data_IF_707768373760
#
_entry.id   IF_707768373760
#
_cell.length_a   1.000
_cell.length_b   1.000
_cell.length_c   1.000
_cell.angle_alpha   90.00
_cell.angle_beta   90.00
_cell.angle_gamma   90.00
#
_symmetry.space_group_name_H-M   'P 1'
#
loop_
_entity.id
_entity.type
_entity.pdbx_description
1 polymer ?
#
# COMPACT_ATOMS: atom_id res chain seq x y z
N UNK A 1 3.44 1.53 -3.01
CA UNK A 1 2.37 1.97 -2.34
C UNK A 1 2.61 3.55 -1.76
N UNK A 2 1.60 4.35 -1.74
CA UNK A 2 2.11 5.70 -1.21
C UNK A 2 0.63 5.93 -0.96
N UNK A 3 0.72 6.25 1.09
CA UNK A 3 -0.80 6.92 1.37
C UNK A 3 -0.68 8.60 0.85
N UNK A 4 -1.85 9.27 0.92
CA UNK A 4 -2.41 10.66 0.12
C UNK A 4 -3.69 10.66 0.84
N UNK A 5 -3.58 11.60 1.82
CA UNK A 5 -4.81 12.05 2.67
C UNK A 5 -5.35 13.11 1.79
N UNK A 6 -6.87 12.82 2.01
CA UNK A 6 -7.54 13.92 1.23
C UNK A 6 -8.46 14.91 1.80
N UNK A 7 -8.64 16.07 1.80
CA UNK A 7 -9.52 17.03 2.34
C UNK A 7 -11.22 17.05 1.66
N UNK A 8 -11.88 17.56 1.96
CA UNK A 8 -13.09 17.82 1.59
C UNK A 8 -13.10 18.50 0.05
N UNK A 9 -11.79 19.49 0.06
CA UNK A 9 -11.45 20.08 -1.86
C UNK A 9 -10.94 19.22 -2.46
N UNK A 10 -10.02 17.84 -2.01
CA UNK A 10 -9.80 17.21 -2.99
C UNK A 10 -8.07 17.97 -2.48
N UNK A 11 -7.89 18.34 -1.44
CA UNK A 11 -6.13 18.60 -1.54
C UNK A 11 -5.36 17.41 -0.69
N UNK A 12 -4.45 16.98 -1.93
CA UNK A 12 -3.85 15.72 -0.89
C UNK A 12 -2.90 16.65 0.39
N UNK A 13 -2.67 15.34 0.99
CA UNK A 13 -1.19 15.59 1.90
C UNK A 13 -0.84 13.79 2.12
N UNK A 14 0.65 14.27 1.85
CA UNK A 14 1.38 12.79 1.77
C UNK A 14 1.71 12.19 2.82
N UNK A 15 1.06 11.24 3.03
CA UNK A 15 1.20 10.36 4.59
C UNK A 15 2.82 9.37 3.96
N UNK A 16 2.89 8.25 4.38
CA UNK A 16 3.47 7.24 4.30
C UNK A 16 4.25 6.86 2.82
N UNK A 17 5.49 6.45 2.60
CA UNK A 17 5.41 5.37 1.56
C UNK A 17 6.29 5.93 0.90
N UNK A 18 6.35 5.84 -0.44
CA UNK A 18 7.37 6.21 -1.90
C UNK A 18 7.40 7.39 -2.07
N UNK A 19 8.89 7.82 -1.96
CA UNK A 19 8.41 9.70 -1.84
C UNK A 19 8.49 10.08 -2.96
N UNK A 20 8.37 9.42 -4.33
CA UNK A 20 7.83 9.62 -5.88
C UNK A 20 6.96 10.71 -6.23
N UNK A 21 6.33 11.41 -5.27
CA UNK A 21 4.75 12.25 -4.94
C UNK A 21 5.41 13.64 -4.88
N UNK A 22 4.87 14.81 -5.47
CA UNK A 22 5.01 15.70 -5.05
C UNK A 22 3.75 16.51 -5.25
N UNK A 23 3.45 17.85 -4.23
CA UNK A 23 2.60 19.01 -5.31
C UNK A 23 2.77 19.26 -5.78
N UNK A 24 2.08 19.63 -6.67
CA UNK A 24 2.41 20.44 -8.19
C UNK A 24 1.02 21.04 -8.60
N UNK A 25 1.15 22.07 -9.49
CA UNK A 25 0.22 22.95 -10.20
C UNK A 25 0.76 22.86 -11.96
N UNK A 26 -0.13 22.58 -12.96
CA UNK A 26 -0.49 22.74 -14.02
C UNK A 26 -1.25 23.25 -14.90
N UNK A 27 -0.30 24.63 -15.25
CA UNK A 27 -1.73 25.50 -15.77
C UNK A 27 -2.52 25.88 -14.03
N UNK A 28 -3.57 26.07 -14.34
CA UNK A 28 -4.81 26.41 -13.17
C UNK A 28 -5.15 25.18 -12.40
N UNK A 29 -4.58 24.36 -12.67
CA UNK A 29 -4.96 22.57 -11.77
C UNK A 29 -3.74 22.57 -10.59
N UNK A 30 -4.33 22.10 -9.28
CA UNK A 30 -3.56 22.24 -8.46
C UNK A 30 -3.65 20.24 -8.12
N UNK A 31 -2.75 20.00 -7.42
CA UNK A 31 -2.64 18.63 -7.31
C UNK A 31 -1.58 18.21 -7.16
N UNK A 32 -1.32 16.31 -7.32
CA UNK A 32 -0.32 15.82 -6.80
C UNK A 32 0.47 15.10 -8.00
N UNK A 33 1.45 15.06 -8.49
CA UNK A 33 2.42 13.98 -9.24
C UNK A 33 3.52 13.14 -8.60
N UNK A 34 3.00 11.77 -9.44
CA UNK A 34 3.56 11.02 -9.06
C UNK A 34 4.29 9.92 -9.78
N UNK A 35 5.58 9.78 -10.25
CA UNK A 35 6.23 8.57 -10.46
C UNK A 35 5.34 6.81 -10.89
N UNK A 36 4.37 6.83 -11.66
CA UNK A 36 3.78 5.68 -11.15
C UNK A 36 3.82 4.63 -12.34
N UNK A 37 4.98 4.45 -13.26
CA UNK A 37 5.41 3.52 -14.40
C UNK A 37 6.89 3.72 -14.21
N UNK A 38 7.64 2.36 -14.07
CA UNK A 38 8.96 2.37 -14.33
C UNK A 38 9.44 0.91 -15.56
N UNK A 39 9.94 1.80 -16.50
CA UNK A 39 10.69 0.64 -17.40
C UNK A 39 11.75 0.61 -17.81
N UNK A 40 12.45 -0.37 -18.70
CA UNK A 40 13.94 -0.80 -18.67
C UNK A 40 13.35 -1.17 -20.40
N UNK A 41 14.74 -0.31 -21.41
CA UNK A 41 14.63 -0.37 -22.73
C UNK A 41 15.85 -1.38 -23.18
N UNK A 42 15.33 -2.76 -23.80
CA UNK A 42 16.98 -3.03 -24.42
C UNK A 42 16.86 -2.20 -25.97
N UNK A 43 18.13 -1.92 -26.19
CA UNK A 43 18.81 -1.34 -27.35
C UNK A 43 18.55 -1.76 -28.41
N UNK A 44 18.63 -3.08 -28.84
CA UNK A 44 18.98 -3.82 -30.32
C UNK A 44 17.90 -4.00 -31.15
N UNK A 45 17.75 -3.02 -32.35
CA UNK A 45 17.09 -3.19 -33.28
C UNK A 45 15.65 -2.36 -33.15
N UNK A 46 15.32 -2.11 -31.96
CA UNK A 46 14.28 -1.59 -31.97
C UNK A 46 13.92 0.28 -32.34
N UNK A 47 14.71 0.81 -33.28
CA UNK A 47 14.93 2.26 -33.65
C UNK A 47 13.86 2.19 -34.05
N UNK A 48 12.82 1.32 -34.63
CA UNK A 48 12.28 1.39 -36.19
C UNK A 48 10.25 1.28 -35.35
N UNK A 49 10.55 0.97 -33.93
CA UNK A 49 9.43 0.44 -32.88
C UNK A 49 8.53 1.93 -32.54
N UNK A 50 7.37 1.80 -32.90
CA UNK A 50 6.54 3.24 -31.73
C UNK A 50 5.90 2.50 -30.83
N UNK A 51 5.63 2.82 -29.72
CA UNK A 51 4.91 2.46 -28.63
C UNK A 51 3.71 3.69 -28.37
N UNK A 52 2.63 2.90 -27.90
CA UNK A 52 1.64 3.57 -28.14
C UNK A 52 1.02 3.70 -26.77
N UNK A 53 0.83 4.87 -25.63
CA UNK A 53 0.40 4.97 -24.51
C UNK A 53 -0.94 5.52 -24.83
N UNK A 54 -1.96 4.15 -24.14
CA UNK A 54 -3.08 4.60 -24.24
C UNK A 54 -3.82 5.17 -22.46
N UNK A 55 -3.89 6.72 -22.07
CA UNK A 55 -3.90 6.74 -20.84
C UNK A 55 -5.12 7.05 -20.65
N UNK A 56 -5.76 5.99 -19.68
CA UNK A 56 -7.01 5.13 -19.93
C UNK A 56 -7.74 5.71 -18.46
N UNK A 57 -8.74 5.71 -17.47
CA UNK A 57 -9.11 5.66 -16.04
C UNK A 57 -9.91 4.10 -16.25
N UNK A 58 -10.07 2.97 -15.64
CA UNK A 58 -10.80 1.99 -15.81
C UNK A 58 -11.58 1.99 -14.89
N UNK A 59 -12.17 2.75 -14.09
CA UNK A 59 -13.20 3.09 -13.24
C UNK A 59 -14.26 4.19 -14.53
N UNK A 60 -15.38 3.81 -14.59
CA UNK A 60 -16.01 4.16 -15.51
C UNK A 60 -16.77 5.40 -14.77
N UNK A 61 -16.69 4.67 -13.76
CA UNK A 61 -17.88 6.28 -13.01
C UNK A 61 -16.94 7.36 -12.57
N UNK A 62 -15.73 7.19 -12.45
CA UNK A 62 -14.64 8.25 -12.55
C UNK A 62 -14.30 8.77 -13.34
N UNK A 63 -14.29 8.13 -14.53
CA UNK A 63 -13.71 8.64 -15.89
C UNK A 63 -14.89 9.31 -16.53
N UNK A 64 -16.09 9.49 -16.00
CA UNK A 64 -17.46 10.25 -16.56
C UNK A 64 -17.42 11.62 -15.25
N UNK A 65 -16.79 11.59 -14.38
CA UNK A 65 -16.87 12.35 -13.25
C UNK A 65 -15.89 13.62 -13.17
N UNK A 66 -14.80 13.05 -14.20
CA UNK A 66 -13.57 13.94 -14.50
C UNK A 66 -13.28 14.36 -15.38
N UNK A 67 -12.34 15.33 -15.93
CA UNK A 67 -12.14 16.10 -17.19
C UNK A 67 -10.85 15.52 -17.77
N UNK A 68 -10.62 16.05 -19.11
CA UNK A 68 -9.38 14.99 -19.52
C UNK A 68 -7.97 15.70 -19.04
N UNK A 69 -8.18 17.11 -18.44
CA UNK A 69 -6.94 17.34 -17.71
C UNK A 69 -6.72 16.97 -16.62
N UNK A 70 -7.64 16.87 -15.43
CA UNK A 70 -7.38 16.40 -14.14
C UNK A 70 -6.81 15.06 -14.06
N UNK A 71 -6.20 14.12 -14.90
CA UNK A 71 -5.42 13.06 -15.15
C UNK A 71 -4.23 13.74 -15.92
N UNK A 72 -3.27 13.56 -15.93
CA UNK A 72 -2.18 14.22 -17.10
C UNK A 72 -0.99 13.12 -17.10
N UNK A 73 -0.08 12.79 -18.07
CA UNK A 73 0.80 11.84 -18.18
C UNK A 73 1.59 12.52 -18.57
N UNK A 74 3.30 12.36 -17.70
CA UNK A 74 4.06 12.70 -18.83
C UNK A 74 5.92 11.65 -18.43
N UNK A 75 6.56 11.87 -19.79
CA UNK A 75 7.71 10.55 -19.35
C UNK A 75 9.08 11.69 -18.78
N UNK A 76 8.71 12.79 -18.86
CA UNK A 76 9.77 13.63 -18.09
C UNK A 76 9.66 14.74 -16.57
N UNK A 77 8.33 14.33 -16.72
CA UNK A 77 7.58 15.27 -15.05
C UNK A 77 7.64 16.45 -15.44
N UNK A 78 7.69 17.20 -16.92
CA UNK A 78 7.71 18.58 -16.93
C UNK A 78 6.82 19.12 -18.52
N UNK A 79 6.69 17.89 -19.34
CA UNK A 79 5.33 18.03 -20.44
C UNK A 79 4.62 17.50 -20.15
N UNK A 80 3.49 17.92 -19.93
CA UNK A 80 2.00 16.88 -19.74
C UNK A 80 1.36 17.07 -21.17
N UNK A 81 0.69 16.06 -20.86
CA UNK A 81 -0.10 14.99 -21.96
C UNK A 81 -1.70 15.06 -20.81
N UNK A 82 -2.90 15.48 -21.20
CA UNK A 82 -3.82 14.61 -21.06
C UNK A 82 -4.41 13.63 -21.16
N UNK A 83 -5.63 12.54 -20.39
CA UNK A 83 -6.38 11.98 -21.05
C UNK A 83 -7.11 11.71 -22.10
N UNK A 84 -7.16 10.97 -22.70
CA UNK A 84 -7.35 11.06 -24.52
C UNK A 84 -7.99 9.22 -24.70
N UNK A 85 -9.38 9.63 -25.55
CA UNK A 85 -9.64 8.72 -26.10
C UNK A 85 -8.68 8.00 -27.72
N UNK A 86 -7.70 9.07 -27.64
CA UNK A 86 -6.53 8.63 -28.82
C UNK A 86 -5.15 8.11 -27.58
N UNK A 87 -4.72 6.98 -28.86
CA UNK A 87 -3.49 6.99 -28.21
C UNK A 87 -2.17 7.86 -28.54
N UNK A 88 -1.31 8.42 -28.02
CA UNK A 88 -0.21 8.88 -27.68
C UNK A 88 1.13 7.58 -28.21
N UNK A 89 2.00 8.12 -29.47
CA UNK A 89 2.86 7.38 -29.94
C UNK A 89 3.96 7.77 -29.77
N UNK A 90 4.87 7.34 -29.53
CA UNK A 90 6.45 7.78 -28.92
C UNK A 90 7.11 6.49 -29.86
N UNK A 91 8.61 7.72 -30.56
CA UNK A 91 9.67 6.33 -30.56
C UNK A 91 10.61 6.07 -30.01
N UNK A 92 11.05 4.66 -30.13
CA UNK A 92 11.79 3.76 -29.00
C UNK A 92 13.08 5.26 -28.54
N UNK A 93 13.50 5.93 -29.35
CA UNK A 93 14.64 7.10 -28.86
C UNK A 93 14.36 7.77 -27.52
N UNK A 94 12.61 8.07 -27.91
CA UNK A 94 11.91 9.53 -26.74
C UNK A 94 11.85 8.16 -25.57
N UNK A 95 11.28 6.89 -25.54
CA UNK A 95 10.94 6.27 -24.50
C UNK A 95 12.03 6.09 -23.84
N UNK A 96 13.46 5.70 -24.81
CA UNK A 96 14.72 5.19 -24.15
C UNK A 96 15.25 6.96 -23.50
N UNK A 97 15.18 7.84 -23.86
CA UNK A 97 15.94 9.07 -22.63
C UNK A 97 14.82 9.29 -21.73
N UNK A 98 13.67 8.33 -21.77
CA UNK A 98 13.00 8.60 -20.36
C UNK A 98 12.76 7.39 -19.82
N UNK A 99 13.07 7.06 -18.62
CA UNK A 99 12.71 5.75 -17.70
C UNK A 99 11.62 5.43 -16.92
N UNK A 100 10.83 6.79 -17.03
CA UNK A 100 9.52 6.55 -16.19
C UNK A 100 8.10 7.53 -16.51
N UNK A 101 7.23 6.93 -16.49
CA UNK A 101 5.60 7.57 -16.42
C UNK A 101 5.77 8.32 -15.37
N UNK A 102 5.63 9.55 -14.80
CA UNK A 102 4.76 10.92 -14.45
C UNK A 102 3.11 10.87 -14.14
N UNK A 103 2.12 10.68 -13.45
CA UNK A 103 1.11 10.86 -14.09
C UNK A 103 0.47 12.28 -12.93
N UNK A 104 -0.36 13.24 -13.02
CA UNK A 104 -0.71 14.28 -12.38
C UNK A 104 -2.25 13.62 -12.08
N UNK A 105 -2.30 14.30 -10.60
CA UNK A 105 -3.65 14.12 -10.40
C UNK A 105 -4.37 15.16 -9.80
N UNK A 106 -5.65 16.04 -10.26
CA UNK A 106 -5.75 16.95 -10.13
C UNK A 106 -6.67 16.98 -8.33
N UNK A 107 -6.76 17.95 -8.09
CA UNK A 107 -7.82 18.41 -7.00
C UNK A 107 -9.34 17.60 -6.86
N UNK A 108 -9.71 18.37 -8.39
CA UNK A 108 -10.75 17.66 -8.96
C UNK A 108 -10.78 16.31 -8.91
N UNK A 109 -10.17 15.69 -9.24
CA UNK A 109 -9.55 13.93 -9.23
C UNK A 109 -9.77 13.57 -8.33
N UNK A 110 -9.07 13.60 -7.30
CA UNK A 110 -9.41 13.00 -6.04
C UNK A 110 -10.25 13.10 -5.05
N UNK A 111 -11.06 14.62 -5.22
CA UNK A 111 -12.36 14.80 -5.02
C UNK A 111 -13.17 13.66 -5.12
N UNK A 112 -13.66 13.51 -6.57
CA UNK A 112 -14.34 12.54 -7.03
C UNK A 112 -13.97 10.89 -6.48
N UNK A 113 -13.13 10.74 -6.45
CA UNK A 113 -12.30 9.33 -6.34
C UNK A 113 -13.04 9.22 -4.45
N UNK A 114 -13.32 10.44 -3.86
CA UNK A 114 -13.88 10.45 -2.30
C UNK A 114 -14.97 10.02 -2.37
N UNK A 115 -15.92 11.16 -3.44
CA UNK A 115 -17.13 11.28 -3.65
C UNK A 115 -17.82 9.67 -3.91
N UNK A 116 -16.93 9.13 -4.55
CA UNK A 116 -17.02 7.93 -5.19
C UNK A 116 -16.63 6.50 -4.29
N UNK A 117 -16.35 6.68 -3.33
CA UNK A 117 -15.48 5.55 -2.53
C UNK A 117 -14.51 4.98 -2.85
N UNK A 118 -13.67 5.17 -3.82
CA UNK A 118 -12.50 4.60 -4.20
C UNK A 118 -11.60 5.08 -3.19
N UNK A 119 -11.14 3.58 -3.14
CA UNK A 119 -9.68 4.23 -1.52
C UNK A 119 -8.39 3.58 -2.40
N UNK A 120 -8.64 3.40 -3.17
CA UNK A 120 -6.90 2.99 -4.02
C UNK A 120 -6.55 3.43 -6.08
N UNK A 121 -5.77 3.77 -6.33
CA UNK A 121 -5.35 3.67 -7.73
C UNK A 121 -4.25 3.00 -7.92
N UNK A 122 -3.50 1.75 -8.54
CA UNK A 122 -2.63 1.45 -9.72
C UNK A 122 -2.45 1.85 -10.92
N UNK A 123 -1.41 1.75 -11.76
CA UNK A 123 -0.88 2.04 -12.68
C UNK A 123 -1.75 0.72 -13.57
N UNK A 124 -2.25 -0.03 -13.32
CA UNK A 124 -2.99 -1.10 -14.43
C UNK A 124 -4.54 -0.36 -14.95
N UNK A 125 -4.71 0.78 -13.77
CA UNK A 125 -5.97 0.84 -13.98
C UNK A 125 -5.75 2.24 -14.82
N UNK A 126 -4.77 2.85 -15.05
CA UNK A 126 -4.38 4.33 -15.88
C UNK A 126 -3.92 4.32 -17.08
N UNK A 127 -3.29 2.87 -17.58
CA UNK A 127 -2.44 3.01 -18.99
C UNK A 127 -2.82 1.46 -19.53
N UNK A 128 -3.07 1.71 -20.94
CA UNK A 128 -2.39 0.47 -22.25
C UNK A 128 -1.18 1.25 -22.69
N UNK A 129 -0.32 -0.16 -22.97
CA UNK A 129 0.52 -0.39 -23.72
C UNK A 129 0.33 -0.82 -24.95
N UNK A 130 0.94 -0.53 -25.84
CA UNK A 130 1.03 -1.14 -27.42
C UNK A 130 1.86 -1.19 -27.98
N UNK A 131 2.94 -2.27 -28.54
CA UNK A 131 4.20 -1.75 -29.71
C UNK A 131 3.66 -1.91 -31.00
N UNK A 132 4.09 -1.08 -32.01
CA UNK A 132 4.10 -1.68 -33.27
C UNK A 132 6.05 -1.36 -33.87
N UNK A 133 6.23 -2.67 -34.19
CA UNK A 133 7.82 -2.21 -34.50
C UNK A 133 7.24 -3.12 -36.17
N UNK A 134 8.01 -2.20 -37.20
CA UNK A 134 7.67 -2.13 -38.54
C UNK A 134 9.04 -2.77 -39.05
N UNK A 135 10.38 -3.52 -38.67
CA UNK A 135 11.05 -4.18 -39.04
C UNK A 135 11.54 -5.66 -38.69
N UNK A 136 11.95 -5.48 -37.12
CA UNK A 136 12.19 -6.80 -36.79
C UNK A 136 11.19 -6.80 -35.37
N UNK A 137 10.81 -7.88 -35.10
CA UNK A 137 10.36 -8.14 -33.55
C UNK A 137 11.50 -8.61 -33.16
N UNK A 138 12.14 -9.11 -33.22
CA UNK A 138 13.03 -10.05 -32.72
C UNK A 138 14.51 -9.55 -31.75
N UNK A 139 14.27 -8.29 -31.72
CA UNK A 139 15.63 -7.51 -32.02
C UNK A 139 15.29 -6.66 -30.50
N UNK A 140 15.16 -6.85 -29.22
CA UNK A 140 14.35 -6.01 -28.30
C UNK A 140 13.45 -6.30 -27.35
N UNK A 141 13.36 -5.63 -26.18
CA UNK A 141 12.19 -6.07 -25.16
C UNK A 141 12.17 -4.48 -24.53
N UNK A 142 10.71 -4.53 -24.04
CA UNK A 142 10.43 -3.96 -22.86
C UNK A 142 9.94 -4.45 -21.81
N UNK A 143 10.67 -3.78 -20.75
CA UNK A 143 9.73 -4.02 -19.40
C UNK A 143 9.59 -3.16 -18.94
N UNK A 144 7.90 -2.73 -18.17
CA UNK A 144 7.14 -2.25 -17.47
C UNK A 144 7.05 -2.70 -16.09
N UNK A 145 7.40 -1.86 -14.86
CA UNK A 145 6.68 -2.25 -13.60
C UNK A 145 6.28 -1.37 -12.91
N UNK A 146 4.94 -1.92 -12.35
CA UNK A 146 4.10 -0.87 -11.78
C UNK A 146 3.74 -1.08 -10.59
N UNK A 147 4.77 -0.56 -9.65
CA UNK A 147 4.65 -0.70 -8.58
C UNK A 147 4.50 -0.01 -7.71
N UNK A 148 3.91 1.35 -8.26
CA UNK A 148 2.87 2.06 -7.01
C UNK A 148 1.73 2.24 -7.28
N UNK A 149 1.70 1.70 -6.06
CA UNK A 149 0.14 1.75 -5.70
C UNK A 149 -0.48 3.32 -5.02
N UNK A 150 -1.36 4.04 -4.94
CA UNK A 150 -1.64 4.96 -4.11
C UNK A 150 -2.94 4.81 -2.99
N UNK A 151 -2.90 4.56 -1.61
CA UNK A 151 -3.92 4.92 -0.90
C UNK A 151 -4.71 6.14 -0.06
N UNK A 152 -5.45 6.37 -1.29
CA UNK A 152 -6.39 7.49 -0.85
C UNK A 152 -7.32 7.32 0.13
N UNK A 153 -7.33 8.14 1.30
CA UNK A 153 -7.91 8.26 2.68
C UNK A 153 -8.07 9.61 2.55
N UNK A 154 -9.94 9.88 3.68
CA UNK A 154 -10.17 11.16 4.26
C UNK A 154 -8.73 11.85 4.87
N UNK A 155 -8.62 12.56 4.81
CA UNK A 155 -7.59 13.34 5.67
C UNK A 155 -8.37 13.46 7.33
N UNK A 156 -9.74 13.88 7.39
CA UNK A 156 -10.70 13.79 8.99
C UNK A 156 -10.43 12.67 9.61
N UNK A 157 -10.40 12.15 10.59
CA UNK A 157 -10.76 11.42 11.18
C UNK A 157 -10.73 9.66 10.37
N UNK A 158 -9.26 9.69 9.65
CA UNK A 158 -9.12 8.50 9.21
C UNK A 158 -7.68 7.31 10.20
N UNK A 159 -7.86 6.57 9.35
CA UNK A 159 -6.48 5.64 10.18
C UNK A 159 -5.97 4.71 8.89
N UNK A 160 -4.87 4.44 8.63
CA UNK A 160 -4.42 3.50 7.58
C UNK A 160 -3.58 2.37 8.26
N UNK A 161 -3.14 2.09 7.74
CA UNK A 161 -2.13 0.85 7.92
C UNK A 161 -1.58 0.07 7.01
N UNK A 162 0.24 0.31 6.61
CA UNK A 162 0.69 0.02 5.82
C UNK A 162 1.72 -1.22 5.91
N UNK A 163 2.46 -1.71 5.21
CA UNK A 163 3.99 -2.32 5.74
C UNK A 163 4.81 -1.63 5.41
N UNK A 164 5.61 -2.04 6.51
CA UNK A 164 7.14 -1.09 6.60
C UNK A 164 8.27 -0.78 5.18
N UNK A 165 7.65 -2.26 4.59
CA UNK A 165 8.07 -2.30 2.68
C UNK A 165 7.51 -2.06 1.84
N UNK A 166 6.32 -1.21 2.27
CA UNK A 166 5.83 -0.61 1.31
C UNK A 166 4.66 -1.74 0.03
N UNK A 167 4.56 -2.67 0.49
CA UNK A 167 4.10 -3.91 -0.55
C UNK A 167 2.85 -4.04 0.20
N UNK A 168 1.52 -4.74 -0.29
CA UNK A 168 0.31 -4.80 -0.28
C UNK A 168 0.17 -6.34 0.59
N UNK A 169 1.16 -7.28 -0.02
CA UNK A 169 1.12 -8.75 0.81
C UNK A 169 2.51 -9.22 0.51
N UNK A 170 2.89 -8.01 2.11
CA UNK A 170 4.42 -8.97 2.75
C UNK A 170 4.26 -10.56 3.06
N UNK A 171 5.51 -10.88 2.82
CA UNK A 171 5.46 -12.52 3.25
C UNK A 171 6.91 -12.94 3.64
N UNK A 172 6.89 -14.05 4.55
CA UNK A 172 7.99 -14.32 4.92
C UNK A 172 8.01 -15.86 4.95
N UNK A 173 9.48 -16.32 5.21
CA UNK A 173 9.66 -17.77 5.12
C UNK A 173 10.62 -18.08 6.02
N UNK A 174 10.35 -19.21 6.80
CA UNK A 174 11.52 -19.68 7.69
C UNK A 174 11.50 -20.88 7.92
N UNK A 175 12.23 -21.59 8.60
CA UNK A 175 12.26 -22.50 9.17
C UNK A 175 12.04 -22.86 11.11
N UNK A 176 11.06 -24.82 11.34
CA UNK A 176 10.93 -24.31 12.58
C UNK A 176 11.89 -24.90 13.08
N UNK A 177 12.33 -24.57 13.96
CA UNK A 177 13.25 -25.08 15.25
C UNK A 177 14.28 -24.57 16.21
N UNK A 178 14.92 -25.43 17.01
CA UNK A 178 15.88 -24.67 17.68
C UNK A 178 17.16 -23.65 17.37
N UNK A 179 16.49 -21.98 18.35
CA UNK A 179 17.48 -21.42 17.59
C UNK A 179 17.34 -20.27 16.02
N UNK A 180 16.04 -21.04 15.57
CA UNK A 180 15.82 -20.18 14.38
C UNK A 180 15.00 -18.29 14.32
N UNK A 181 15.12 -17.89 13.60
CA UNK A 181 14.74 -16.49 14.01
C UNK A 181 13.73 -16.02 14.01
N UNK A 182 12.72 -15.65 14.53
CA UNK A 182 10.81 -15.28 14.39
C UNK A 182 10.37 -14.90 12.65
N UNK A 183 9.94 -15.10 12.15
CA UNK A 183 9.45 -14.05 10.97
C UNK A 183 8.51 -13.18 11.50
N UNK A 184 9.13 -12.09 11.62
CA UNK A 184 9.19 -10.49 11.60
C UNK A 184 8.22 -9.49 10.41
N UNK A 185 7.44 -9.07 10.94
CA UNK A 185 6.46 -8.19 9.85
C UNK A 185 6.07 -6.78 10.65
N UNK A 186 6.62 -5.97 10.13
CA UNK A 186 6.73 -4.50 10.37
C UNK A 186 5.79 -3.53 9.61
N UNK A 187 4.89 -2.79 10.24
CA UNK A 187 3.87 -2.20 10.31
C UNK A 187 3.76 -0.77 10.44
N UNK A 188 3.38 0.41 9.50
CA UNK A 188 3.14 2.20 9.88
C UNK A 188 1.82 1.89 10.18
N UNK A 189 0.95 2.67 11.37
CA UNK A 189 -0.02 2.90 11.77
C UNK A 189 -0.19 4.42 11.63
N UNK A 190 -1.27 4.94 10.57
CA UNK A 190 -1.30 6.55 10.60
C UNK A 190 -2.56 6.88 10.44
N UNK A 191 -2.86 7.10 11.78
CA UNK A 191 -4.29 8.53 11.95
C UNK A 191 -3.82 9.94 11.63
N UNK A 192 -4.92 10.12 11.01
CA UNK A 192 -4.96 11.35 10.64
C UNK A 192 -6.40 12.58 10.90
N UNK A 193 -6.30 13.34 11.43
CA UNK A 193 -7.83 14.22 11.61
C UNK A 193 -7.39 15.69 12.58
N UNK A 194 -8.08 15.85 13.32
CA UNK A 194 -8.50 17.66 13.97
C UNK A 194 -7.68 17.78 15.23
N UNK A 195 -7.82 16.47 15.88
CA UNK A 195 -7.23 16.05 16.77
C UNK A 195 -6.36 14.29 17.02
N UNK A 196 -5.70 14.00 18.21
CA UNK A 196 -5.20 13.17 18.26
C UNK A 196 -6.21 11.68 18.19
N UNK A 197 -6.59 10.50 17.76
CA UNK A 197 -7.74 9.39 18.16
C UNK A 197 -7.73 9.63 19.94
N UNK A 198 -9.14 9.38 20.26
CA UNK A 198 -9.26 8.28 21.61
C UNK A 198 -8.99 7.35 21.88
N UNK A 199 -9.08 6.28 21.33
CA UNK A 199 -8.64 4.72 20.80
C UNK A 199 -8.22 4.66 19.70
N UNK A 200 -7.37 3.50 19.49
CA UNK A 200 -6.80 2.94 18.30
C UNK A 200 -6.84 1.36 19.13
N UNK A 201 -7.16 0.46 17.79
CA UNK A 201 -7.47 -0.39 18.34
C UNK A 201 -6.65 -1.30 17.05
N UNK A 202 -6.24 -2.49 17.11
CA UNK A 202 -5.44 -3.69 15.92
C UNK A 202 -5.89 -5.05 15.96
N UNK A 203 -6.05 -5.77 14.74
CA UNK A 203 -6.67 -6.47 15.43
C UNK A 203 -5.75 -8.10 14.66
N UNK A 204 -5.33 -9.54 14.16
CA UNK A 204 -4.79 -10.18 13.60
C UNK A 204 -5.88 -11.04 13.02
N UNK A 205 -6.43 -11.13 11.89
CA UNK A 205 -7.07 -12.60 11.71
C UNK A 205 -6.37 -13.56 10.77
N UNK A 206 -6.63 -14.51 10.59
CA UNK A 206 -6.60 -15.78 9.78
C UNK A 206 -6.58 -17.04 10.24
N UNK A 207 -6.55 -18.17 9.83
CA UNK A 207 -6.79 -19.41 10.42
C UNK A 207 -6.14 -19.72 11.81
N UNK A 208 -6.82 -19.86 12.69
CA UNK A 208 -6.94 -20.13 13.78
C UNK A 208 -6.98 -21.13 14.90
N UNK A 209 -6.49 -21.68 16.25
CA UNK A 209 -7.23 -23.00 16.46
C UNK A 209 -6.83 -22.32 18.32
N UNK A 210 -8.13 -22.81 19.22
CA UNK A 210 -7.38 -22.86 20.56
C UNK A 210 -7.25 -23.91 21.08
N UNK A 211 -6.09 -23.79 22.10
CA UNK A 211 -5.22 -24.94 22.48
C UNK A 211 -4.90 -24.16 23.85
N UNK A 212 -5.28 -25.35 24.83
CA UNK A 212 -5.00 -24.82 26.60
C UNK A 212 -5.62 -23.78 26.75
N UNK A 213 -6.96 -22.94 26.02
CA UNK A 213 -7.42 -21.71 26.60
C UNK A 213 -6.96 -20.48 25.75
N UNK A 214 -5.26 -20.80 24.89
CA UNK A 214 -5.08 -19.75 24.50
C UNK A 214 -5.32 -19.90 22.54
N UNK A 215 -5.12 -19.16 21.68
CA UNK A 215 -5.57 -19.09 20.16
C UNK A 215 -4.02 -18.95 19.97
N UNK A 216 -3.91 -19.77 18.93
CA UNK A 216 -2.60 -20.02 18.18
C UNK A 216 -3.07 -19.74 16.34
N UNK A 217 -2.39 -19.17 15.97
CA UNK A 217 -1.86 -18.71 14.63
C UNK A 217 -1.86 -20.43 13.76
N UNK A 218 -2.88 -20.85 12.64
CA UNK A 218 -2.58 -21.90 12.31
C UNK A 218 -2.19 -21.97 10.99
N UNK A 219 -0.82 -23.05 10.51
CA UNK A 219 -0.47 -22.74 9.36
C UNK A 219 -0.55 -24.41 8.98
N UNK A 220 -1.17 -24.75 7.67
CA UNK A 220 -1.69 -26.08 7.00
C UNK A 220 -0.62 -25.98 5.86
N UNK A 221 -0.36 -27.64 6.12
CA UNK A 221 0.16 -28.29 4.47
C UNK A 221 -1.00 -28.16 3.07
N UNK A 222 -0.42 -28.35 2.27
CA UNK A 222 -0.92 -27.79 0.85
C UNK A 222 -1.85 -29.23 1.12
N UNK A 223 -2.00 -30.35 1.29
CA UNK A 223 -3.12 -31.07 1.32
C UNK A 223 -3.73 -31.05 2.11
N UNK A 224 -3.75 -29.92 3.13
CA UNK A 224 -4.51 -29.69 4.92
C UNK A 224 -4.20 -30.68 5.75
N UNK A 225 -3.57 -31.50 5.45
CA UNK A 225 -3.39 -32.71 6.74
C UNK A 225 -2.58 -32.19 7.67
N UNK A 226 -1.32 -31.43 7.73
CA UNK A 226 -0.64 -30.97 8.80
C UNK A 226 -0.97 -29.69 8.90
N UNK A 227 -1.67 -29.28 9.88
CA UNK A 227 -1.64 -28.21 10.77
C UNK A 227 -0.98 -27.86 12.02
N UNK A 228 -0.28 -26.62 12.19
CA UNK A 228 0.73 -26.78 13.22
C UNK A 228 0.37 -24.74 13.89
N UNK A 229 0.69 -25.41 15.16
CA UNK A 229 0.06 -24.16 15.82
C UNK A 229 1.09 -22.93 15.57
N UNK A 230 1.12 -21.38 15.60
CA UNK A 230 2.32 -20.89 16.15
C UNK A 230 1.94 -19.30 17.04
N UNK A 231 2.40 -19.29 17.69
CA UNK A 231 2.22 -18.61 19.40
C UNK A 231 2.60 -16.96 18.55
N UNK A 232 1.99 -16.49 17.64
CA UNK A 232 2.22 -15.30 17.33
C UNK A 232 2.01 -14.46 18.12
N UNK A 233 2.67 -12.93 17.98
CA UNK A 233 2.27 -11.44 18.77
C UNK A 233 2.52 -10.27 18.19
N UNK A 234 1.54 -9.52 18.72
CA UNK A 234 2.04 -8.28 18.14
C UNK A 234 2.66 -7.50 19.13
N UNK A 235 3.71 -6.60 18.98
CA UNK A 235 4.16 -5.94 19.60
C UNK A 235 4.50 -4.23 19.37
N UNK A 236 4.43 -3.41 20.61
CA UNK A 236 5.05 -2.11 19.75
C UNK A 236 5.47 -1.00 21.17
N UNK A 237 6.36 0.20 20.94
CA UNK A 237 7.03 0.69 21.58
C UNK A 237 5.94 1.75 22.35
N UNK A 238 5.91 2.05 23.88
CA UNK A 238 5.01 2.48 24.52
C UNK A 238 5.49 3.85 24.75
N UNK A 239 4.47 4.87 25.24
CA UNK A 239 5.24 6.39 25.21
C UNK A 239 5.63 6.54 26.24
N UNK A 240 6.10 5.57 27.26
CA UNK A 240 7.01 5.49 28.33
C UNK A 240 8.60 4.71 27.67
N UNK A 241 8.47 4.54 26.94
CA UNK A 241 9.66 3.47 26.01
C UNK A 241 9.61 2.06 26.48
N UNK A 242 8.42 1.55 26.88
CA UNK A 242 8.42 -0.26 27.35
C UNK A 242 8.24 -0.61 25.95
N UNK A 243 8.59 -1.71 25.38
CA UNK A 243 7.90 -2.36 24.91
C UNK A 243 6.30 -3.54 25.45
N UNK A 244 5.22 -2.90 24.26
CA UNK A 244 3.91 -3.58 24.89
C UNK A 244 3.78 -5.18 24.31
N UNK A 245 3.86 -6.22 24.20
CA UNK A 245 3.64 -7.28 23.64
C UNK A 245 2.03 -7.68 23.57
N UNK A 246 1.20 -7.97 22.92
CA UNK A 246 0.25 -8.86 23.01
C UNK A 246 0.17 -10.51 22.26
N UNK A 247 -0.33 -11.49 22.83
CA UNK A 247 -0.50 -12.52 22.12
C UNK A 247 -1.84 -11.97 21.00
N UNK A 248 -1.04 -12.74 19.67
CA UNK A 248 -1.99 -12.50 18.67
C UNK A 248 -2.05 -13.93 17.87
N UNK A 249 -3.22 -14.88 18.45
CA UNK A 249 -3.61 -15.96 17.71
C UNK A 249 -4.26 -15.85 16.40
N UNK A 250 -4.46 -14.62 15.63
CA UNK A 250 -5.44 -14.84 14.11
C UNK A 250 -6.59 -14.92 14.75
N UNK A 251 -7.50 -14.46 15.91
CA UNK A 251 -8.37 -14.21 16.81
C UNK A 251 -9.67 -13.98 16.17
N UNK A 252 -9.23 -12.97 15.79
CA UNK A 252 -10.07 -11.53 15.21
C UNK A 252 -10.18 -10.92 16.65
N UNK A 253 -9.66 -10.84 17.70
CA UNK A 253 -9.86 -9.92 18.65
C UNK A 253 -8.83 -9.00 18.74
N UNK A 254 -9.84 -7.78 19.11
CA UNK A 254 -9.00 -6.33 19.13
C UNK A 254 -8.11 -6.23 20.42
N UNK A 255 -7.18 -5.65 20.10
CA UNK A 255 -5.89 -5.18 20.88
C UNK A 255 -5.93 -3.66 20.83
N UNK A 256 -5.84 -3.41 22.46
CA UNK A 256 -5.71 -1.56 22.92
C UNK A 256 -4.39 -1.30 22.12
N UNK A 257 -3.86 -0.47 21.29
CA UNK A 257 -2.59 0.02 20.93
C UNK A 257 -2.79 2.17 21.11
N UNK A 258 -3.49 2.45 22.17
CA UNK A 258 -3.97 4.00 22.21
C UNK A 258 -2.76 4.12 22.96
N UNK A 259 -1.90 3.47 23.56
CA UNK A 259 -1.00 4.32 24.54
C UNK A 259 0.60 4.00 24.06
N UNK A 260 0.68 3.59 22.48
CA UNK A 260 1.87 3.60 21.58
C UNK A 260 2.56 4.84 21.54
N UNK A 261 4.12 4.57 21.10
CA UNK A 261 4.77 6.00 21.22
C UNK A 261 4.46 6.94 19.75
N UNK A 262 3.28 7.65 19.38
CA UNK A 262 2.85 8.20 18.05
C UNK A 262 3.89 9.32 18.21
N UNK A 263 4.56 9.68 17.17
CA UNK A 263 4.81 10.77 16.32
C UNK A 263 4.19 11.74 15.71
N UNK A 264 3.59 12.87 16.49
CA UNK A 264 2.80 13.79 15.67
C UNK A 264 3.62 14.73 14.29
N UNK A 265 3.26 14.60 14.07
CA UNK A 265 3.21 15.82 12.23
C UNK A 265 1.75 16.95 12.41
N UNK A 266 1.94 17.69 12.77
CA UNK A 266 0.61 18.94 12.15
C UNK A 266 0.84 19.13 10.92
N UNK A 267 -0.79 19.59 10.40
CA UNK A 267 -0.69 19.94 9.01
C UNK A 267 -1.84 21.57 9.31
N UNK A 268 -1.80 22.07 8.04
CA UNK A 268 -2.45 23.50 8.17
C UNK A 268 -3.15 23.33 6.77
N UNK A 269 -4.09 23.32 6.28
CA UNK A 269 -4.95 23.77 5.07
C UNK A 269 -4.60 25.78 4.65
N UNK A 270 -5.05 24.94 3.38
CA UNK A 270 -5.14 26.61 2.85
C UNK A 270 -6.22 27.15 3.25
N UNK A 271 -7.50 26.78 3.80
CA UNK A 271 -8.20 28.06 4.32
C UNK A 271 -7.99 27.54 6.00
N UNK A 272 -7.03 27.82 6.32
CA UNK A 272 -6.83 27.74 8.12
C UNK A 272 -6.76 26.53 8.62
N UNK A 273 -7.58 25.51 8.43
CA UNK A 273 -8.43 24.34 9.29
C UNK A 273 -6.44 23.82 9.86
N UNK A 274 -6.44 23.60 11.05
CA UNK A 274 -5.38 22.98 11.09
C UNK A 274 -5.70 21.23 11.61
N UNK A 275 -4.77 20.25 12.00
CA UNK A 275 -4.90 18.89 12.27
C UNK A 275 -3.71 18.53 12.29
N UNK A 276 -3.72 17.28 12.51
CA UNK A 276 -2.39 16.44 12.94
C UNK A 276 -2.96 14.88 12.04
N UNK A 277 -1.53 14.48 11.60
CA UNK A 277 -1.06 12.81 11.30
C UNK A 277 -0.26 12.63 12.52
N UNK A 278 -0.36 11.26 13.22
CA UNK A 278 0.12 10.73 14.33
C UNK A 278 0.50 9.03 13.72
N UNK A 279 1.79 8.74 13.76
CA UNK A 279 2.37 7.86 13.37
C UNK A 279 2.60 6.87 14.32
N UNK A 280 2.80 5.84 14.18
CA UNK A 280 3.66 5.04 15.37
C UNK A 280 3.63 3.33 14.28
N UNK A 281 4.84 2.42 15.02
CA UNK A 281 4.85 1.45 14.37
C UNK A 281 4.59 0.23 15.17
N UNK A 282 4.19 -0.73 14.42
CA UNK A 282 3.45 -1.95 15.25
C UNK A 282 4.56 -3.66 14.69
N UNK A 283 4.58 -4.15 15.28
CA UNK A 283 5.48 -5.71 14.73
C UNK A 283 4.58 -6.57 15.09
N UNK A 284 4.17 -7.49 14.05
CA UNK A 284 3.56 -8.73 13.70
C UNK A 284 4.87 -9.63 13.50
N UNK A 285 5.09 -10.88 15.12
CA UNK A 285 6.04 -11.73 15.03
C UNK A 285 5.48 -13.37 15.04
N UNK A 286 5.97 -13.93 14.12
CA UNK A 286 5.31 -15.73 14.33
C UNK A 286 7.25 -15.71 14.83
N UNK A 287 7.25 -16.29 16.39
CA UNK A 287 8.29 -17.53 16.37
C UNK A 287 8.68 -18.63 15.55
N UNK A 288 9.68 -19.05 15.52
CA UNK A 288 9.92 -20.27 14.97
C UNK A 288 11.00 -21.34 15.75
N UNK A 289 10.97 -20.82 16.99
CA UNK A 289 12.03 -21.77 18.21
C UNK A 289 11.22 -21.74 19.30
N UNK A 290 9.66 -22.74 18.92
CA UNK A 290 9.24 -22.74 19.80
C UNK A 290 8.82 -24.60 19.89
N UNK A 291 8.12 -24.60 21.02
CA UNK A 291 8.13 -26.50 21.51
C UNK A 291 6.77 -26.74 20.82
N UNK A 292 5.78 -25.85 21.15
CA UNK A 292 4.25 -26.28 20.51
C UNK A 292 4.19 -26.00 18.67
N UNK A 293 4.95 -25.35 18.27
CA UNK A 293 4.64 -25.69 16.78
C UNK A 293 6.11 -26.77 16.14
N UNK A 294 6.56 -27.73 16.96
CA UNK A 294 6.81 -28.85 16.37
C UNK A 294 5.74 -30.43 16.49
N UNK A 295 5.36 -29.96 16.90
CA UNK A 295 3.72 -30.64 16.55
C UNK A 295 2.03 -29.90 15.81
N UNK A 296 1.56 -30.90 15.64
CA UNK A 296 0.35 -30.30 14.92
C UNK A 296 -0.53 -30.07 16.52
N UNK A 297 -1.71 -29.45 15.93
CA UNK A 297 -2.91 -29.24 16.58
C UNK A 297 -3.69 -30.38 17.08
N UNK A 298 -3.20 -32.00 16.40
CA UNK A 298 -3.78 -33.07 17.18
C UNK A 298 -2.87 -34.01 17.78
N UNK A 299 -1.40 -33.07 17.77
CA UNK A 299 -0.48 -33.62 18.97
C UNK A 299 0.29 -34.49 18.13
N UNK A 300 0.42 -34.43 16.87
CA UNK A 300 1.25 -35.21 15.83
C UNK A 300 2.84 -34.82 15.61
N UNK A 301 3.91 -35.49 14.84
CA UNK A 301 4.74 -35.53 14.82
C UNK A 301 4.59 -34.60 12.93
N UNK A 302 5.18 -33.76 12.35
CA UNK A 302 5.28 -33.50 11.34
C UNK A 302 6.70 -32.74 10.50
N UNK A 303 6.18 -33.04 8.76
CA UNK A 303 7.42 -32.31 7.91
C UNK A 303 6.98 -31.74 7.14
N UNK A 304 7.97 -31.27 6.20
CA UNK A 304 7.66 -30.41 4.93
C UNK A 304 7.24 -29.24 5.08
N UNK A 305 6.57 -28.59 4.04
CA UNK A 305 6.08 -27.10 4.08
C UNK A 305 4.57 -26.83 4.28
N UNK A 306 4.24 -25.99 5.73
CA UNK A 306 3.23 -25.44 5.95
C UNK A 306 3.13 -23.90 5.88
N UNK A 307 1.82 -23.40 5.31
CA UNK A 307 1.77 -22.06 5.10
C UNK A 307 0.30 -21.50 5.85
N UNK A 308 0.31 -19.59 5.90
CA UNK A 308 -0.94 -19.28 6.15
C UNK A 308 -1.14 -18.16 5.21
N UNK A 309 -2.01 -17.44 5.09
CA UNK A 309 -2.58 -16.26 5.18
C UNK A 309 -3.33 -15.64 5.98
N UNK A 310 -3.07 -14.08 6.41
CA UNK A 310 -3.93 -13.48 7.04
C UNK A 310 -3.96 -12.39 7.08
N UNK A 311 -4.72 -11.25 7.90
CA UNK A 311 -5.31 -9.95 7.69
C UNK A 311 -4.71 -9.15 9.35
N UNK A 312 -3.79 -7.67 9.16
CA UNK A 312 -4.04 -6.85 10.21
C UNK A 312 -4.96 -5.87 9.67
N UNK A 313 -5.89 -5.48 10.80
CA UNK A 313 -6.77 -4.62 11.08
C UNK A 313 -6.75 -3.45 12.06
N UNK A 314 -6.67 -1.97 12.08
CA UNK A 314 -6.85 -1.09 12.62
C UNK A 314 -8.09 -0.40 12.56
N UNK A 315 -8.72 0.38 13.62
CA UNK A 315 -9.67 0.78 13.92
C UNK A 315 -9.27 2.45 15.04
N UNK A 316 -9.90 3.11 14.59
CA UNK A 316 -9.81 4.27 15.23
C UNK A 316 -11.01 5.06 15.62
N UNK A 317 -11.10 5.69 16.86
CA UNK A 317 -12.07 6.41 17.34
C UNK A 317 -11.82 8.09 18.31
N UNK A 318 -12.75 8.65 17.49
CA UNK A 318 -12.59 10.26 18.29
C UNK A 318 -13.95 10.25 18.15
N UNK A 319 -13.42 11.17 19.98
CA UNK A 319 -14.93 11.17 20.94
C UNK A 319 -15.16 12.66 20.78
N UNK A 320 -16.47 13.40 20.92
CA UNK A 320 -16.80 14.96 21.28
C UNK A 320 -16.33 15.76 20.21
N UNK A 321 -16.24 15.44 19.19
CA UNK A 321 -16.00 15.88 17.89
C UNK A 321 -16.86 16.52 17.22
N UNK A 322 -17.18 18.32 18.03
CA UNK A 322 -17.79 19.50 17.38
C UNK A 322 -17.38 20.47 16.60
#
# INVERSE_FOLDING_TARGET
>A
LAEVFINSDGVPTLGEGNADCRTQTIGSLSGLSCKMVNYTLQTNGLSNTSIHIFPAIANSSLASAVGAYDMQFSLNGSSWKPVSNTAYYYTFNEMKSADSIYVFFSSNFFKQMVNLGISDINTKDLFNFRFQNTTSPESGWYEFSTSNTLLIKPRDFSISIISDEYTQTPSREGYVGSGEPALDFGYIVTTSGKTAADEVLIKVTGPAQVIGGRSYCVFSSDDGKAKVPFPATLSFITRNGATKTYDAGCDDSWRDMTDALWLTTPWTDISGEVGQMDKTTVKFSIPMDNAISLRTVDDNGWFGEVSASGEIHVQATWRNIN
#
